data_IF_589831595759
#
_entry.id   IF_589831595759
#
_cell.length_a   1.000
_cell.length_b   1.000
_cell.length_c   1.000
_cell.angle_alpha   90.00
_cell.angle_beta   90.00
_cell.angle_gamma   90.00
#
_symmetry.space_group_name_H-M   'P 1'
#
loop_
_entity.id
_entity.type
_entity.pdbx_description
1 polymer ?
#
# COMPACT_ATOMS: atom_id res chain seq x y z
N UNK A 1 16.11 6.40 27.74
CA UNK A 1 16.26 4.88 28.46
C UNK A 1 15.36 4.06 28.08
N UNK A 2 15.41 2.84 27.26
CA UNK A 2 14.89 1.94 27.01
C UNK A 2 13.31 0.94 27.78
N UNK A 3 12.75 0.53 27.63
CA UNK A 3 12.20 -0.56 27.99
C UNK A 3 11.39 -1.42 26.78
N UNK A 4 12.29 -1.66 26.00
CA UNK A 4 11.88 -3.50 24.70
C UNK A 4 11.54 -4.54 25.33
N UNK A 5 10.69 -5.22 26.05
CA UNK A 5 10.36 -6.17 26.69
C UNK A 5 10.30 -7.29 26.10
N UNK A 6 11.08 -8.45 25.55
CA UNK A 6 11.35 -9.54 25.37
C UNK A 6 10.21 -10.03 25.61
N UNK A 7 9.08 -10.92 24.82
CA UNK A 7 8.73 -12.18 25.17
C UNK A 7 8.64 -13.34 24.37
N UNK A 8 9.74 -14.39 24.69
CA UNK A 8 10.59 -15.35 24.00
C UNK A 8 10.29 -16.07 25.00
N UNK A 9 9.38 -17.51 25.12
CA UNK A 9 9.82 -18.47 25.62
C UNK A 9 8.59 -18.99 25.66
N UNK A 10 9.07 -21.05 24.96
CA UNK A 10 8.97 -21.61 26.15
C UNK A 10 7.82 -22.90 25.75
N UNK A 11 8.03 -23.66 25.26
CA UNK A 11 9.25 -24.94 26.19
C UNK A 11 8.69 -26.21 25.29
N UNK A 12 10.04 -26.84 24.67
CA UNK A 12 10.21 -28.13 24.02
C UNK A 12 9.72 -28.98 25.36
N UNK A 13 9.02 -29.55 25.90
CA UNK A 13 8.61 -30.74 26.33
C UNK A 13 8.90 -32.17 25.64
N UNK A 14 10.15 -32.85 26.10
CA UNK A 14 10.17 -34.39 25.45
C UNK A 14 9.24 -35.20 26.34
N UNK A 15 8.67 -36.73 25.75
CA UNK A 15 8.41 -37.21 26.28
C UNK A 15 9.57 -38.31 26.07
N UNK A 16 10.35 -39.02 27.39
CA UNK A 16 10.99 -39.92 27.75
C UNK A 16 10.01 -40.62 28.53
N UNK A 17 9.43 -41.80 28.49
CA UNK A 17 9.02 -42.63 29.43
C UNK A 17 8.45 -44.17 29.06
N UNK A 18 9.88 -44.88 29.53
CA UNK A 18 9.84 -46.81 29.44
C UNK A 18 9.37 -46.67 30.68
N UNK A 19 8.36 -48.02 30.93
CA UNK A 19 8.45 -48.86 31.61
C UNK A 19 7.23 -49.58 31.46
N UNK A 20 7.86 -51.30 30.83
CA UNK A 20 7.37 -52.12 30.90
C UNK A 20 5.62 -52.63 31.54
N UNK A 21 5.08 -53.24 30.76
CA UNK A 21 4.15 -55.11 30.78
C UNK A 21 3.50 -54.66 30.09
N UNK A 22 3.58 -55.96 28.93
CA UNK A 22 2.06 -56.58 28.31
C UNK A 22 2.29 -56.64 26.86
N UNK A 23 2.17 -57.99 26.39
CA UNK A 23 0.98 -58.31 25.09
C UNK A 23 2.23 -57.56 23.84
N UNK A 24 2.53 -58.67 23.53
CA UNK A 24 2.92 -58.44 21.86
C UNK A 24 1.33 -57.86 20.82
N UNK A 25 1.77 -57.02 20.28
CA UNK A 25 1.08 -56.68 18.46
C UNK A 25 1.99 -56.29 17.41
N UNK A 26 2.56 -57.61 16.39
CA UNK A 26 3.35 -57.08 15.31
C UNK A 26 2.87 -55.79 14.70
N UNK A 27 2.52 -54.54 14.73
CA UNK A 27 2.07 -53.63 13.89
C UNK A 27 3.07 -53.70 13.07
N UNK A 28 2.40 -54.44 11.50
CA UNK A 28 3.03 -54.12 10.26
C UNK A 28 3.15 -52.44 10.16
N UNK A 29 4.03 -52.45 9.24
CA UNK A 29 4.38 -50.91 8.87
C UNK A 29 3.07 -50.03 7.75
N UNK A 30 2.22 -49.51 8.82
CA UNK A 30 0.95 -49.16 7.85
C UNK A 30 1.49 -48.21 6.51
N UNK A 31 0.87 -48.18 5.76
CA UNK A 31 1.41 -47.51 4.30
C UNK A 31 0.88 -45.77 5.26
N UNK A 32 1.40 -45.00 5.14
CA UNK A 32 2.05 -43.45 5.21
C UNK A 32 0.76 -43.10 4.22
N UNK A 33 -0.44 -42.83 4.77
CA UNK A 33 -1.46 -42.51 3.85
C UNK A 33 -1.24 -40.94 3.50
N UNK A 34 -0.96 -40.43 2.18
CA UNK A 34 -0.65 -39.70 1.65
C UNK A 34 -1.36 -38.32 2.47
N UNK A 35 -0.98 -37.59 3.09
CA UNK A 35 -1.89 -36.12 3.79
C UNK A 35 -3.01 -35.38 2.81
N UNK A 36 -3.85 -35.47 3.46
CA UNK A 36 -5.52 -34.82 2.36
C UNK A 36 -5.08 -33.86 1.75
N UNK A 37 -4.88 -33.61 0.19
CA UNK A 37 -4.83 -32.86 -0.56
C UNK A 37 -5.94 -31.72 -0.30
N UNK A 38 -7.01 -32.27 0.80
CA UNK A 38 -7.90 -30.88 1.06
C UNK A 38 -7.50 -29.70 2.06
N UNK A 39 -6.66 -30.37 2.69
CA UNK A 39 -6.05 -29.59 4.02
C UNK A 39 -5.27 -28.10 3.38
N UNK A 40 -3.92 -28.57 2.25
CA UNK A 40 -3.47 -27.68 1.52
C UNK A 40 -3.99 -26.80 0.71
N UNK A 41 -5.07 -27.54 0.29
CA UNK A 41 -6.06 -26.66 -0.83
C UNK A 41 -7.14 -25.62 -0.01
N UNK A 42 -7.05 -25.87 0.87
CA UNK A 42 -8.29 -25.15 2.31
C UNK A 42 -7.87 -24.38 2.75
N UNK A 43 -6.53 -24.32 3.07
CA UNK A 43 -5.13 -23.29 3.61
C UNK A 43 -5.09 -21.88 2.50
N UNK A 44 -5.06 -22.61 1.30
CA UNK A 44 -4.36 -21.84 0.15
C UNK A 44 -5.81 -20.85 -0.49
N UNK A 45 -7.10 -21.12 0.27
CA UNK A 45 -7.91 -20.51 0.05
C UNK A 45 -8.62 -19.40 0.89
N UNK A 46 -8.00 -19.61 2.43
CA UNK A 46 -7.70 -18.52 3.06
C UNK A 46 -7.01 -18.16 3.20
N UNK A 47 -5.77 -18.06 2.90
CA UNK A 47 -4.89 -17.36 2.32
C UNK A 47 -5.32 -16.25 1.03
N UNK A 48 -6.01 -16.40 0.15
CA UNK A 48 -6.64 -15.96 -1.15
C UNK A 48 -7.64 -14.98 -0.15
N UNK A 49 -8.67 -15.19 0.59
CA UNK A 49 -9.75 -14.33 0.70
C UNK A 49 -8.87 -13.42 2.07
N UNK A 50 -7.86 -13.49 2.58
CA UNK A 50 -7.06 -12.93 3.93
C UNK A 50 -6.58 -11.69 2.46
N UNK A 51 -6.01 -12.50 1.50
CA UNK A 51 -5.19 -11.18 0.46
C UNK A 51 -6.70 -10.40 -0.05
N UNK A 52 -7.51 -10.53 -0.38
CA UNK A 52 -8.58 -9.69 -0.87
C UNK A 52 -9.22 -9.29 -0.20
N UNK A 53 -9.35 -9.59 1.29
CA UNK A 53 -9.97 -8.83 2.53
C UNK A 53 -9.00 -7.53 2.92
N UNK A 54 -7.63 -7.90 2.55
CA UNK A 54 -6.44 -6.62 2.73
C UNK A 54 -6.54 -5.83 1.95
N UNK A 55 -6.48 -6.37 0.49
CA UNK A 55 -6.73 -5.49 -0.61
C UNK A 55 -7.65 -4.66 -0.48
N UNK A 56 -9.12 -5.16 0.11
CA UNK A 56 -9.84 -4.33 0.12
C UNK A 56 -9.45 -2.90 1.42
N UNK A 57 -9.00 -3.52 2.53
CA UNK A 57 -8.92 -2.88 3.45
C UNK A 57 -7.47 -1.84 3.18
N UNK A 58 -7.15 -2.43 2.08
CA UNK A 58 -6.21 -0.77 1.80
C UNK A 58 -6.51 0.08 1.43
N UNK A 59 -7.95 0.40 1.23
CA UNK A 59 -8.23 1.61 0.49
C UNK A 59 -8.26 1.71 -1.00
N UNK A 60 -8.63 2.44 -1.46
CA UNK A 60 -8.77 2.58 -2.91
C UNK A 60 -7.29 3.05 -3.19
N UNK A 61 -6.55 3.70 -2.17
CA UNK A 61 -5.16 4.52 -2.41
C UNK A 61 -4.00 3.76 -1.40
N UNK A 62 -3.21 3.39 -2.03
CA UNK A 62 -1.59 3.09 -1.41
C UNK A 62 -0.66 3.79 -1.74
N UNK A 63 0.31 4.20 -0.92
CA UNK A 63 1.01 4.84 -1.47
C UNK A 63 2.03 4.30 -3.04
N UNK A 64 2.09 2.55 -3.04
CA UNK A 64 1.92 2.51 -4.92
C UNK A 64 1.19 2.39 -5.70
N UNK A 65 -0.55 2.28 -4.84
CA UNK A 65 -1.18 2.11 -6.14
C UNK A 65 -2.41 3.22 -5.83
N UNK A 66 -2.68 4.54 -6.67
CA UNK A 66 -3.88 5.45 -6.35
C UNK A 66 -4.10 5.89 -7.73
N UNK A 67 -5.32 5.66 -8.37
CA UNK A 67 -5.86 6.13 -9.58
C UNK A 67 -5.58 7.62 -9.80
N UNK A 68 -5.91 8.49 -8.49
CA UNK A 68 -5.30 9.62 -8.88
C UNK A 68 -4.00 10.21 -8.96
N UNK A 69 -2.93 9.76 -8.42
CA UNK A 69 -1.77 9.58 -8.08
C UNK A 69 -1.11 9.52 -9.79
N UNK A 70 -1.94 8.53 -10.23
CA UNK A 70 -1.26 7.76 -11.54
C UNK A 70 -1.57 8.40 -12.53
N UNK A 71 -2.76 9.22 -12.91
CA UNK A 71 -3.49 10.41 -13.61
C UNK A 71 -2.75 11.43 -13.54
N UNK A 72 -2.01 12.04 -12.62
CA UNK A 72 -1.44 13.38 -11.89
C UNK A 72 0.19 12.73 -12.30
N UNK A 73 0.84 11.49 -12.58
CA UNK A 73 2.09 10.68 -13.08
C UNK A 73 1.76 10.54 -14.90
N UNK A 74 0.71 10.67 -14.83
CA UNK A 74 0.36 10.28 -16.24
C UNK A 74 0.96 11.43 -17.19
N UNK A 75 0.29 12.71 -16.34
CA UNK A 75 0.28 14.22 -17.01
C UNK A 75 2.07 14.32 -17.38
N UNK A 76 2.95 14.29 -15.75
CA UNK A 76 4.21 14.86 -15.49
C UNK A 76 4.81 13.79 -16.94
N UNK A 77 4.48 12.22 -16.82
CA UNK A 77 4.86 11.66 -18.10
C UNK A 77 4.86 12.13 -19.35
N UNK A 78 3.58 12.50 -19.85
CA UNK A 78 3.61 13.55 -21.23
C UNK A 78 4.67 14.58 -21.29
N UNK A 79 4.16 15.42 -20.40
CA UNK A 79 5.13 16.29 -20.13
C UNK A 79 6.43 16.17 -20.35
N UNK A 80 7.12 15.03 -19.50
CA UNK A 80 8.56 15.08 -19.74
C UNK A 80 9.08 14.39 -20.88
N UNK A 81 8.48 13.80 -21.61
CA UNK A 81 8.83 13.45 -22.77
C UNK A 81 8.61 14.41 -23.88
N UNK A 82 7.83 15.29 -23.53
CA UNK A 82 7.74 16.65 -24.67
C UNK A 82 8.92 17.59 -24.52
N UNK A 83 9.38 18.01 -22.89
CA UNK A 83 10.02 18.84 -22.55
C UNK A 83 11.39 18.63 -22.20
N UNK A 84 11.33 17.12 -21.34
CA UNK A 84 12.79 16.74 -20.92
C UNK A 84 12.92 17.49 -19.42
N UNK A 85 11.78 18.05 -18.83
CA UNK A 85 11.33 18.07 -17.52
C UNK A 85 10.05 17.93 -17.03
N UNK A 86 10.48 18.06 -15.56
CA UNK A 86 8.68 17.68 -15.04
C UNK A 86 8.22 19.09 -15.20
N UNK A 87 6.70 19.08 -15.34
CA UNK A 87 5.72 20.53 -15.07
C UNK A 87 6.48 21.03 -14.37
N UNK A 88 6.15 22.63 -13.90
CA UNK A 88 6.47 23.17 -12.77
C UNK A 88 5.01 22.99 -12.17
N UNK A 89 4.10 23.39 -12.65
CA UNK A 89 2.44 23.23 -12.14
C UNK A 89 1.31 22.47 -12.80
N UNK A 90 0.50 21.94 -12.31
CA UNK A 90 -0.73 21.21 -12.61
C UNK A 90 -1.86 21.45 -11.64
N UNK A 91 -2.79 22.11 -12.32
CA UNK A 91 -4.17 22.38 -12.13
C UNK A 91 -5.00 21.13 -11.69
N UNK A 92 -5.74 21.59 -10.73
CA UNK A 92 -6.39 20.33 -10.18
C UNK A 92 -7.59 20.39 -9.24
N UNK A 93 -8.52 19.55 -9.31
CA UNK A 93 -9.93 19.85 -8.43
C UNK A 93 -10.20 19.70 -7.29
N UNK A 94 -10.80 19.79 -6.60
CA UNK A 94 -11.03 19.56 -4.92
C UNK A 94 -10.77 18.28 -4.38
N UNK A 95 -11.49 17.39 -5.19
CA UNK A 95 -11.44 15.73 -5.01
C UNK A 95 -10.08 15.04 -5.57
N UNK A 96 -9.34 15.62 -6.24
CA UNK A 96 -7.88 15.39 -6.87
C UNK A 96 -7.13 15.54 -5.63
N UNK A 97 -7.31 16.85 -5.15
CA UNK A 97 -6.47 17.82 -3.88
C UNK A 97 -6.34 17.23 -2.38
N UNK A 98 -8.09 16.56 -2.33
CA UNK A 98 -8.05 15.69 -1.42
C UNK A 98 -7.25 14.57 -1.11
N UNK A 99 -7.81 13.62 -2.16
CA UNK A 99 -6.84 12.17 -2.43
C UNK A 99 -5.36 12.56 -2.75
N UNK A 100 -4.47 13.59 -2.79
CA UNK A 100 -3.25 13.43 -2.88
C UNK A 100 -2.69 13.79 -1.57
N UNK A 101 -3.48 14.84 -0.88
CA UNK A 101 -2.96 14.71 0.56
C UNK A 101 -3.20 13.66 1.47
N UNK A 102 -4.29 13.08 1.33
CA UNK A 102 -4.18 11.44 1.89
C UNK A 102 -3.34 10.53 1.52
N UNK A 103 -2.97 10.40 0.37
CA UNK A 103 -2.10 9.98 -0.67
C UNK A 103 -0.52 10.38 0.39
N UNK A 104 -0.46 11.57 0.84
CA UNK A 104 1.33 11.87 1.66
C UNK A 104 1.05 11.50 2.64
N UNK A 105 -0.38 11.42 3.26
CA UNK A 105 -0.08 11.32 5.24
C UNK A 105 -0.31 9.78 4.87
N UNK A 106 -1.11 8.94 3.81
CA UNK A 106 0.00 7.36 3.81
C UNK A 106 0.37 7.11 4.17
N UNK A 107 1.60 8.08 2.88
CA UNK A 107 2.92 8.08 2.90
C UNK A 107 3.91 8.04 3.52
N UNK A 108 3.38 8.91 4.58
CA UNK A 108 4.06 9.50 5.83
C UNK A 108 5.03 10.62 5.39
N UNK A 109 4.59 10.89 4.36
CA UNK A 109 5.16 12.64 3.73
C UNK A 109 4.40 13.13 4.30
N UNK A 110 5.44 14.74 4.69
CA UNK A 110 4.80 16.06 4.93
C UNK A 110 3.58 16.85 3.89
N UNK A 111 2.68 16.76 3.71
CA UNK A 111 2.29 17.50 2.57
C UNK A 111 2.51 19.19 3.03
N UNK A 112 3.32 19.38 1.36
CA UNK A 112 3.39 21.15 1.60
C UNK A 112 2.56 21.73 1.30
N UNK A 113 1.20 21.82 1.73
CA UNK A 113 -0.27 22.59 1.18
C UNK A 113 -0.54 23.94 1.64
N UNK A 114 -0.06 24.72 1.31
CA UNK A 114 -0.29 26.13 1.48
C UNK A 114 -1.39 27.28 0.36
N UNK A 115 -1.25 28.49 1.20
CA UNK A 115 -1.38 29.29 0.07
C UNK A 115 -0.32 29.77 -0.74
N UNK A 116 -0.26 30.26 -2.09
CA UNK A 116 0.52 30.73 -2.47
C UNK A 116 0.51 32.70 -2.97
N UNK A 117 1.37 33.42 -3.75
CA UNK A 117 1.46 34.70 -3.43
C UNK A 117 0.12 35.47 -4.46
N UNK A 118 -0.40 34.38 -5.31
CA UNK A 118 -1.49 34.72 -6.15
C UNK A 118 -3.18 34.71 -5.34
N UNK A 119 -2.59 34.29 -4.31
CA UNK A 119 -3.90 34.16 -3.12
C UNK A 119 -4.57 32.24 -3.60
N UNK A 120 -4.24 31.19 -4.79
CA UNK A 120 -4.72 30.17 -5.09
C UNK A 120 -3.71 28.86 -3.59
N UNK A 121 -4.45 28.13 -3.57
CA UNK A 121 -4.07 27.18 -3.01
C UNK A 121 -3.08 25.92 -3.75
N UNK A 122 -1.64 25.79 -3.22
CA UNK A 122 -0.59 24.62 -3.90
C UNK A 122 -0.24 23.94 -3.05
N UNK A 123 -0.08 22.90 -3.19
CA UNK A 123 0.33 21.34 -2.69
C UNK A 123 1.82 20.76 -3.46
N UNK A 124 3.18 20.66 -3.17
CA UNK A 124 3.77 19.97 -3.72
C UNK A 124 3.82 18.75 -3.69
N UNK A 125 3.74 18.08 -5.24
CA UNK A 125 3.69 16.83 -5.38
C UNK A 125 5.08 16.08 -6.33
N UNK A 126 5.73 15.76 -5.46
CA UNK A 126 7.38 14.91 -6.24
C UNK A 126 7.85 16.79 -6.84
N UNK A 127 8.22 16.95 -8.06
CA UNK A 127 8.68 18.03 -9.27
C UNK A 127 7.78 18.75 -9.15
N UNK A 128 6.46 18.77 -8.94
CA UNK A 128 5.50 19.65 -9.71
C UNK A 128 4.95 20.16 -8.49
N UNK A 129 4.00 21.73 -8.62
CA UNK A 129 3.67 21.88 -7.79
C UNK A 129 1.76 21.78 -8.04
N UNK A 130 0.84 21.04 -7.52
CA UNK A 130 -0.30 21.18 -7.93
C UNK A 130 -1.36 22.00 -7.14
N UNK A 131 -2.55 22.93 -8.46
CA UNK A 131 -2.54 24.19 -8.10
C UNK A 131 -4.41 23.92 -8.12
N UNK A 132 -4.73 24.39 -6.82
CA UNK A 132 -6.34 23.55 -6.79
C UNK A 132 -7.26 24.91 -7.63
N UNK A 133 -8.07 24.18 -8.59
CA UNK A 133 -9.12 25.15 -9.35
C UNK A 133 -10.07 24.71 -8.56
N UNK A 134 -10.53 25.81 -7.42
CA UNK A 134 -12.23 25.49 -6.95
C UNK A 134 -13.29 25.50 -7.69
N UNK A 135 -13.08 26.06 -9.04
CA UNK A 135 -13.89 26.43 -9.74
C UNK A 135 -14.13 25.45 -11.02
N UNK A 136 -13.42 23.93 -11.18
CA UNK A 136 -13.39 23.57 -12.07
C UNK A 136 -14.43 21.86 -11.29
N UNK A 137 -14.42 20.80 -12.21
CA UNK A 137 -15.16 19.63 -11.64
C UNK A 137 -14.09 19.17 -10.31
N UNK A 138 -14.89 18.50 -9.00
CA UNK A 138 -14.05 18.24 -8.70
C UNK A 138 -12.96 16.96 -8.98
N UNK A 139 -13.18 16.24 -9.59
CA UNK A 139 -12.11 15.46 -10.51
C UNK A 139 -11.34 15.78 -11.83
N UNK A 140 -11.18 17.21 -11.75
CA UNK A 140 -10.52 17.94 -12.65
C UNK A 140 -8.60 17.63 -12.67
N UNK A 141 -8.83 16.95 -13.56
CA UNK A 141 -6.65 17.63 -13.98
C UNK A 141 -6.26 18.03 -15.64
N UNK A 142 -5.88 18.93 -15.22
CA UNK A 142 -4.95 20.00 -16.20
C UNK A 142 -4.13 19.28 -17.04
N UNK A 143 -3.84 19.83 -17.99
CA UNK A 143 -2.01 19.69 -18.27
C UNK A 143 -1.06 20.93 -17.67
N UNK A 144 0.02 19.73 -17.41
CA UNK A 144 1.26 20.15 -16.87
C UNK A 144 1.73 21.15 -17.67
N UNK A 145 2.13 22.20 -16.49
CA UNK A 145 2.53 24.08 -17.85
C UNK A 145 4.06 24.16 -16.43
N UNK A 146 5.11 25.53 -17.37
CA UNK A 146 5.44 25.43 -16.34
C UNK A 146 5.78 27.13 -16.31
N UNK A 147 5.67 27.75 -15.13
CA UNK A 147 6.09 28.78 -14.59
C UNK A 147 6.75 30.10 -15.05
N UNK A 148 6.55 30.41 -16.25
CA UNK A 148 7.76 31.48 -17.23
C UNK A 148 6.73 32.21 -17.07
N UNK A 149 6.93 33.39 -16.67
CA UNK A 149 6.36 34.72 -17.28
C UNK A 149 6.97 34.87 -18.85
N UNK A 150 5.70 35.46 -19.60
CA UNK A 150 5.15 36.44 -20.11
C UNK A 150 5.56 37.88 -19.22
#
# INVERSE_FOLDING_TARGET
MTRRSLLTGGVFTGLAGVSAAGAAIASAPAPEAPAPQSSRAEEAKVLEQIRDELRLQRGPCSPASCGVVDSIRAQQKTFLKNRGKFPDFIDIGIDVWESVYDWHVMARQKPEAGRMQDGRYGMNFMFTTLILRHDMTGNYIGIGYDGRGE
#
